data_IF_627376409123
#
_entry.id   IF_627376409123
#
_cell.length_a   1.000
_cell.length_b   1.000
_cell.length_c   1.000
_cell.angle_alpha   90.00
_cell.angle_beta   90.00
_cell.angle_gamma   90.00
#
_symmetry.space_group_name_H-M   'P 1'
#
loop_
_entity.id
_entity.type
_entity.pdbx_description
1 polymer ?
#
# COMPACT_ATOMS: atom_id res chain seq x y z
N UNK A 1 -23.20 -2.40 -8.32
CA UNK A 1 -21.53 -2.24 -8.88
C UNK A 1 -21.75 -1.69 -10.45
N UNK A 2 -21.02 -0.32 -10.88
CA UNK A 2 -21.30 0.36 -12.27
C UNK A 2 -19.80 -0.31 -12.74
N UNK A 3 -19.22 -0.11 -14.08
CA UNK A 3 -18.65 0.07 -14.95
C UNK A 3 -18.30 1.54 -15.51
N UNK A 4 -17.32 1.56 -15.32
CA UNK A 4 -17.50 2.95 -16.60
C UNK A 4 -15.59 3.31 -16.65
N UNK A 5 -15.52 3.52 -18.26
CA UNK A 5 -14.25 4.15 -18.75
C UNK A 5 -14.37 5.72 -18.69
N UNK A 6 -13.09 5.92 -18.40
CA UNK A 6 -12.82 7.56 -18.57
C UNK A 6 -11.66 8.34 -18.93
N UNK A 7 -11.49 9.52 -19.54
CA UNK A 7 -10.62 9.99 -19.89
C UNK A 7 -10.49 11.29 -19.29
N UNK A 8 -8.68 11.52 -18.76
CA UNK A 8 -8.81 12.76 -17.86
C UNK A 8 -7.81 13.85 -18.76
N UNK A 9 -7.96 14.68 -18.32
CA UNK A 9 -7.25 15.77 -18.87
C UNK A 9 -6.25 16.50 -17.82
N UNK A 10 -4.67 16.78 -17.92
CA UNK A 10 -4.30 17.01 -16.63
C UNK A 10 -3.14 18.56 -17.18
N UNK A 11 -3.29 19.45 -16.01
CA UNK A 11 -2.33 20.57 -15.89
C UNK A 11 -1.20 19.87 -14.60
N UNK A 12 -0.16 19.68 -14.85
CA UNK A 12 0.70 19.10 -14.09
C UNK A 12 0.31 17.81 -13.72
N UNK A 13 -0.66 17.71 -12.63
CA UNK A 13 -1.18 16.09 -11.54
C UNK A 13 -2.69 17.09 -11.24
N UNK A 14 -3.09 18.23 -11.40
CA UNK A 14 -4.54 18.50 -11.23
C UNK A 14 -5.52 18.35 -12.84
N UNK A 15 -6.56 17.62 -12.60
CA UNK A 15 -7.34 17.27 -13.14
C UNK A 15 -8.49 18.35 -13.89
N UNK A 16 -8.16 18.71 -15.07
CA UNK A 16 -8.82 20.16 -15.55
C UNK A 16 -9.57 19.67 -16.23
N UNK A 17 -10.06 18.26 -16.79
CA UNK A 17 -11.21 18.19 -17.70
C UNK A 17 -11.19 16.48 -17.48
N UNK A 18 -12.71 15.98 -17.70
CA UNK A 18 -12.74 14.46 -17.63
C UNK A 18 -13.71 14.16 -18.01
N UNK A 19 -13.93 13.25 -19.08
CA UNK A 19 -14.86 12.48 -19.83
C UNK A 19 -15.24 10.85 -19.09
N UNK A 20 -16.54 10.47 -18.97
CA UNK A 20 -16.68 9.04 -18.32
C UNK A 20 -17.89 8.95 -19.14
N UNK A 21 -17.87 7.56 -19.30
CA UNK A 21 -18.62 6.44 -20.02
C UNK A 21 -18.91 5.15 -19.02
N UNK A 22 -20.25 5.01 -19.00
CA UNK A 22 -20.75 3.88 -18.17
C UNK A 22 -20.76 2.82 -19.54
N UNK A 23 -20.16 1.56 -18.71
CA UNK A 23 -19.61 0.16 -19.72
C UNK A 23 -20.24 -0.50 -19.70
N UNK A 24 -20.63 -1.42 -20.41
CA UNK A 24 -21.64 -2.71 -19.82
C UNK A 24 -20.50 -3.68 -19.09
N UNK A 25 -21.34 -4.73 -18.14
CA UNK A 25 -20.90 -6.03 -17.15
C UNK A 25 -20.42 -7.03 -17.86
N UNK A 26 -20.34 -6.88 -19.25
CA UNK A 26 -20.18 -8.02 -20.32
C UNK A 26 -20.26 -7.64 -21.34
N UNK A 27 -20.08 -8.61 -22.19
CA UNK A 27 -19.22 -8.15 -23.64
C UNK A 27 -18.67 -6.95 -24.30
N UNK A 28 -18.72 -6.27 -25.27
CA UNK A 28 -17.83 -5.42 -25.61
C UNK A 28 -18.33 -3.96 -25.61
N UNK A 29 -18.05 -2.80 -24.96
CA UNK A 29 -18.29 -1.55 -24.69
C UNK A 29 -17.28 -0.36 -25.76
N UNK A 30 -18.29 0.34 -26.08
CA UNK A 30 -17.33 1.42 -27.04
C UNK A 30 -17.59 3.22 -26.31
N UNK A 31 -16.82 3.82 -25.90
CA UNK A 31 -17.16 5.09 -25.51
C UNK A 31 -16.02 5.88 -26.74
N UNK A 32 -16.49 6.98 -27.27
CA UNK A 32 -16.12 7.87 -28.39
C UNK A 32 -16.02 9.13 -26.87
N UNK A 33 -14.25 9.38 -26.55
CA UNK A 33 -14.10 10.99 -25.91
C UNK A 33 -13.95 11.92 -27.09
N UNK A 34 -14.93 12.38 -27.52
CA UNK A 34 -14.35 13.69 -27.74
C UNK A 34 -13.54 14.69 -27.96
N UNK A 35 -13.58 15.12 -26.52
CA UNK A 35 -12.62 16.20 -25.84
C UNK A 35 -11.05 15.55 -25.51
N UNK A 36 -10.71 14.25 -26.21
CA UNK A 36 -9.98 14.03 -26.07
C UNK A 36 -9.52 12.84 -27.66
N UNK A 37 -10.45 12.81 -28.41
CA UNK A 37 -10.05 12.59 -29.63
C UNK A 37 -9.56 11.23 -29.74
N UNK A 38 -10.42 10.29 -28.59
CA UNK A 38 -9.79 8.83 -28.73
C UNK A 38 -11.06 8.01 -28.60
N UNK A 39 -11.07 6.95 -29.07
CA UNK A 39 -11.97 5.68 -28.73
C UNK A 39 -11.88 4.66 -28.01
N UNK A 40 -12.32 4.48 -26.92
CA UNK A 40 -12.08 3.39 -25.82
C UNK A 40 -12.72 2.21 -26.72
N UNK A 41 -12.33 1.03 -26.06
CA UNK A 41 -12.97 -0.26 -26.25
C UNK A 41 -12.49 -0.98 -25.02
N UNK A 42 -13.91 -1.05 -24.40
CA UNK A 42 -13.63 -2.51 -22.85
C UNK A 42 -14.21 -3.76 -23.36
N UNK A 43 -13.87 -4.43 -23.02
CA UNK A 43 -14.16 -6.07 -23.24
C UNK A 43 -13.93 -7.11 -22.06
N UNK A 44 -15.25 -7.09 -21.35
CA UNK A 44 -15.91 -7.62 -20.03
C UNK A 44 -15.99 -9.26 -20.32
N UNK A 45 -15.23 -10.24 -19.65
CA UNK A 45 -15.66 -11.89 -19.54
C UNK A 45 -16.21 -12.38 -18.36
N UNK A 46 -17.11 -12.73 -17.72
CA UNK A 46 -17.07 -13.12 -16.85
C UNK A 46 -17.36 -14.64 -16.27
N UNK A 47 -16.29 -15.21 -15.59
CA UNK A 47 -16.13 -16.76 -15.41
C UNK A 47 -16.14 -17.30 -14.08
N UNK A 48 -16.79 -17.51 -13.43
CA UNK A 48 -17.89 -17.52 -12.26
C UNK A 48 -17.68 -16.57 -11.28
N UNK A 49 -16.56 -16.38 -10.43
CA UNK A 49 -16.40 -14.99 -9.55
C UNK A 49 -15.40 -14.58 -10.11
N UNK A 50 -14.82 -14.45 -11.13
CA UNK A 50 -13.72 -13.76 -11.98
C UNK A 50 -14.51 -12.48 -12.97
N UNK A 51 -14.10 -11.62 -13.30
CA UNK A 51 -14.19 -10.38 -14.41
C UNK A 51 -13.30 -10.56 -14.62
N UNK A 52 -12.89 -10.90 -16.00
CA UNK A 52 -11.74 -10.48 -16.69
C UNK A 52 -11.89 -9.38 -17.79
N UNK A 53 -11.44 -8.16 -17.91
CA UNK A 53 -11.43 -7.18 -18.92
C UNK A 53 -9.95 -6.65 -19.96
N UNK A 54 -10.46 -6.35 -20.67
CA UNK A 54 -9.05 -5.70 -21.23
C UNK A 54 -9.70 -4.28 -22.17
N UNK A 55 -9.02 -3.70 -21.87
CA UNK A 55 -9.45 -2.11 -22.35
C UNK A 55 -8.39 -1.46 -23.29
N UNK A 56 -8.78 -1.23 -24.26
CA UNK A 56 -7.90 -0.88 -25.80
C UNK A 56 -8.53 0.64 -26.04
N UNK A 57 -7.42 1.60 -26.06
CA UNK A 57 -7.80 3.16 -26.67
C UNK A 57 -6.98 3.38 -27.82
N UNK A 58 -7.42 3.77 -28.59
CA UNK A 58 -6.94 4.54 -29.62
C UNK A 58 -6.89 6.29 -29.92
N UNK A 59 -5.90 6.81 -30.41
CA UNK A 59 -5.93 8.25 -30.35
C UNK A 59 -5.97 8.45 -31.52
N UNK A 60 -6.87 9.70 -32.05
CA UNK A 60 -7.24 9.57 -33.97
C UNK A 60 -6.29 11.01 -33.80
N UNK A 61 -5.92 11.79 -33.06
CA UNK A 61 -5.16 13.25 -33.09
C UNK A 61 -4.26 13.06 -31.89
N UNK A 62 -2.94 13.63 -32.51
CA UNK A 62 -1.97 14.29 -31.33
C UNK A 62 -2.58 15.26 -30.03
N UNK A 63 -2.68 14.61 -28.87
CA UNK A 63 -3.31 15.34 -27.48
C UNK A 63 -2.04 16.42 -27.07
N UNK A 64 -2.63 17.80 -26.96
CA UNK A 64 -1.73 18.95 -26.64
C UNK A 64 -1.27 18.95 -25.18
N UNK A 65 -2.63 18.18 -24.63
CA UNK A 65 -2.72 18.28 -23.28
C UNK A 65 -2.62 16.81 -22.62
N UNK A 66 -1.47 16.39 -21.57
CA UNK A 66 -0.95 15.40 -20.86
C UNK A 66 -2.77 15.12 -20.47
N UNK A 67 -2.78 13.34 -20.95
CA UNK A 67 -3.97 12.90 -20.00
C UNK A 67 -4.00 11.74 -19.68
N UNK A 68 -4.59 11.21 -19.30
CA UNK A 68 -4.97 9.54 -19.17
C UNK A 68 -6.19 8.77 -18.97
N UNK A 69 -6.44 8.07 -19.15
CA UNK A 69 -7.37 6.32 -19.05
C UNK A 69 -7.87 5.63 -17.87
N UNK A 70 -8.93 5.92 -17.23
CA UNK A 70 -9.05 4.88 -16.02
C UNK A 70 -10.33 3.59 -16.58
N UNK A 71 -10.27 2.84 -15.67
CA UNK A 71 -11.25 1.99 -15.45
C UNK A 71 -11.93 2.06 -14.16
N UNK A 72 -13.34 2.08 -14.26
CA UNK A 72 -13.85 2.68 -12.57
C UNK A 72 -14.57 1.65 -12.19
N UNK A 73 -14.86 1.29 -11.40
CA UNK A 73 -15.71 0.43 -10.48
C UNK A 73 -16.30 1.66 -9.72
N UNK A 74 -17.58 1.34 -9.58
CA UNK A 74 -18.06 1.97 -8.77
C UNK A 74 -19.47 1.41 -7.65
N UNK A 75 -19.32 1.20 -6.26
CA UNK A 75 -20.30 0.83 -5.59
C UNK A 75 -20.95 1.82 -4.72
N UNK A 76 -22.43 1.32 -5.30
CA UNK A 76 -23.58 1.81 -4.44
C UNK A 76 -23.87 1.39 -3.06
N UNK A 77 -24.38 1.82 -2.51
CA UNK A 77 -25.40 1.84 -1.15
C UNK A 77 -23.45 1.45 0.15
N UNK A 78 -22.42 2.72 0.15
CA UNK A 78 -21.19 2.50 0.51
C UNK A 78 -21.50 2.17 1.40
N UNK A 79 -20.66 1.63 2.66
CA UNK A 79 -20.58 2.15 4.36
C UNK A 79 -19.07 2.49 4.10
N UNK A 80 -18.84 3.55 5.09
CA UNK A 80 -17.38 3.36 5.57
C UNK A 80 -16.79 1.98 6.35
N UNK A 81 -17.76 0.92 7.27
CA UNK A 81 -17.62 0.48 7.79
C UNK A 81 -17.02 -0.92 7.13
N UNK A 82 -16.94 -0.49 5.58
CA UNK A 82 -16.31 -1.72 4.60
C UNK A 82 -15.11 -1.74 4.86
N UNK A 83 -14.19 -2.84 4.75
CA UNK A 83 -12.88 -3.02 5.41
C UNK A 83 -12.18 -2.60 3.81
N UNK A 84 -11.44 -1.18 4.01
CA UNK A 84 -10.74 -1.35 2.46
C UNK A 84 -9.53 -1.73 2.57
N UNK A 85 -9.30 -2.19 1.31
CA UNK A 85 -8.09 -2.63 1.53
C UNK A 85 -6.88 -2.45 0.11
N UNK A 86 -5.52 -1.97 0.28
CA UNK A 86 -4.96 -2.20 -0.94
C UNK A 86 -3.43 -2.79 -0.36
N UNK A 87 -3.32 -3.77 -0.84
CA UNK A 87 -1.84 -4.93 0.15
C UNK A 87 -0.60 -4.02 0.38
N UNK A 88 -0.20 -3.91 1.70
CA UNK A 88 1.06 -3.59 1.77
C UNK A 88 0.94 -2.34 1.64
N UNK A 89 -0.20 -1.00 1.58
CA UNK A 89 -0.67 -0.15 2.11
C UNK A 89 -1.43 0.68 2.67
N UNK A 90 -2.41 -0.40 2.63
CA UNK A 90 -3.71 0.17 3.10
C UNK A 90 -4.56 -0.86 4.02
N UNK A 91 -5.07 -0.99 4.96
CA UNK A 91 -5.29 -1.80 6.08
C UNK A 91 -6.50 -1.00 6.90
N UNK A 92 -8.06 -1.20 6.33
CA UNK A 92 -9.16 -0.43 6.36
C UNK A 92 -9.63 0.48 6.84
N UNK A 93 -8.67 0.68 5.29
CA UNK A 93 -8.71 2.48 4.76
C UNK A 93 -7.58 3.36 5.78
N UNK A 94 -7.04 2.36 6.52
CA UNK A 94 -6.34 3.55 7.43
C UNK A 94 -6.91 4.64 8.14
N UNK A 95 -8.24 4.23 8.37
CA UNK A 95 -9.15 5.24 9.46
C UNK A 95 -8.64 5.66 10.86
N UNK A 96 -7.45 5.56 10.91
CA UNK A 96 -7.14 6.03 12.48
C UNK A 96 -6.99 7.66 12.90
N UNK A 97 -6.93 8.09 14.04
CA UNK A 97 -6.43 9.77 14.12
C UNK A 97 -5.30 10.03 13.87
N UNK A 98 -4.74 10.78 12.77
CA UNK A 98 -3.80 11.50 11.94
C UNK A 98 -2.72 12.63 12.62
N UNK A 99 -1.68 12.47 12.99
CA UNK A 99 -0.88 13.37 13.34
C UNK A 99 0.18 13.37 12.50
N UNK A 100 0.52 14.55 11.98
CA UNK A 100 2.02 14.94 11.33
C UNK A 100 3.12 14.86 12.37
N UNK A 101 3.94 13.86 12.49
CA UNK A 101 5.04 13.23 12.95
C UNK A 101 5.80 12.88 12.52
N UNK A 102 7.18 13.40 12.79
CA UNK A 102 8.88 13.20 12.11
C UNK A 102 8.66 11.70 12.21
N UNK A 103 9.70 11.28 10.81
CA UNK A 103 10.04 10.08 11.13
C UNK A 103 11.55 9.78 12.43
N UNK A 104 11.76 8.26 13.11
CA UNK A 104 10.51 7.65 13.55
C UNK A 104 9.32 7.64 14.15
N UNK A 105 8.19 7.64 13.83
CA UNK A 105 6.77 8.41 14.12
C UNK A 105 6.91 8.02 15.57
N UNK A 106 6.68 9.09 16.35
CA UNK A 106 6.46 8.66 17.76
C UNK A 106 5.46 9.94 18.42
N UNK A 107 4.01 9.29 18.75
CA UNK A 107 3.07 9.88 19.36
C UNK A 107 3.29 9.98 20.56
N UNK A 108 4.26 10.78 21.09
CA UNK A 108 4.13 10.76 22.92
C UNK A 108 3.28 11.26 23.38
N UNK A 109 2.93 10.08 24.61
CA UNK A 109 1.61 9.93 24.98
C UNK A 109 1.63 10.03 26.62
N UNK A 110 0.95 10.88 27.69
CA UNK A 110 1.43 10.30 29.33
C UNK A 110 0.99 9.00 29.26
N UNK A 111 2.12 8.92 30.43
CA UNK A 111 2.16 7.53 30.62
C UNK A 111 0.82 7.12 31.28
N UNK A 112 0.39 7.53 31.84
CA UNK A 112 -1.54 7.24 32.54
C UNK A 112 -2.15 7.21 31.91
N UNK A 113 -1.86 7.64 30.40
CA UNK A 113 -3.15 7.59 29.44
C UNK A 113 -2.85 6.37 28.30
N UNK A 114 -1.50 6.35 28.55
CA UNK A 114 -1.01 5.09 27.10
C UNK A 114 -2.03 4.00 27.02
N UNK A 115 -2.55 3.56 27.77
CA UNK A 115 -3.39 2.58 27.70
C UNK A 115 -5.22 3.34 27.15
N UNK A 116 -5.40 4.25 27.20
CA UNK A 116 -6.86 4.73 26.87
C UNK A 116 -6.35 5.80 25.54
N UNK A 117 -5.53 6.19 24.83
CA UNK A 117 -5.37 7.32 23.85
C UNK A 117 -5.82 6.84 23.16
N UNK A 118 -6.19 7.14 21.70
CA UNK A 118 -6.97 6.42 20.87
C UNK A 118 -5.34 5.79 19.83
N UNK A 119 -5.64 5.10 19.03
CA UNK A 119 -4.71 4.88 18.13
C UNK A 119 -4.05 5.98 16.99
N UNK A 120 -2.70 6.40 17.03
CA UNK A 120 -2.34 7.43 15.79
C UNK A 120 -1.56 6.67 14.93
N UNK A 121 -1.88 7.44 13.74
CA UNK A 121 -0.99 7.30 12.87
C UNK A 121 -0.23 8.04 12.20
N UNK A 122 1.00 8.15 11.52
CA UNK A 122 1.44 9.63 10.98
C UNK A 122 1.03 10.18 9.29
N UNK A 123 1.32 10.92 8.83
CA UNK A 123 0.15 11.32 7.82
C UNK A 123 0.56 10.68 6.61
N UNK A 124 0.26 9.26 6.60
CA UNK A 124 0.49 8.15 5.03
C UNK A 124 -0.97 8.29 4.89
N UNK A 125 -1.37 7.86 3.43
CA UNK A 125 -2.56 7.59 2.50
C UNK A 125 -3.70 6.82 3.50
N UNK A 126 -4.51 7.61 3.29
CA UNK A 126 -5.85 7.07 4.65
C UNK A 126 -7.15 7.58 3.86
N UNK A 127 -8.07 6.91 4.50
CA UNK A 127 -9.85 7.72 3.98
C UNK A 127 -10.06 8.36 5.58
N UNK A 128 -10.68 8.81 5.31
CA UNK A 128 -11.43 9.99 6.41
C UNK A 128 -11.87 8.98 7.48
N UNK A 129 -11.50 9.40 8.85
CA UNK A 129 -12.89 8.97 10.10
C UNK A 129 -13.85 9.73 10.02
N UNK A 130 -14.23 11.18 9.42
CA UNK A 130 -14.65 11.72 10.02
C UNK A 130 -15.44 12.05 8.83
N UNK A 131 -14.61 12.79 7.67
CA UNK A 131 -15.16 13.82 6.18
C UNK A 131 -16.05 12.61 5.29
N UNK A 132 -16.71 12.90 5.03
CA UNK A 132 -17.33 12.41 4.13
C UNK A 132 -17.09 12.09 2.54
N UNK A 133 -15.86 12.80 2.80
CA UNK A 133 -15.38 13.22 1.42
C UNK A 133 -14.02 12.59 1.51
N UNK A 134 -13.34 11.86 0.97
CA UNK A 134 -11.68 11.23 1.03
C UNK A 134 -10.93 10.65 -0.18
N UNK A 135 -10.14 10.73 -0.57
CA UNK A 135 -9.59 9.65 -1.32
C UNK A 135 -7.62 9.40 -1.03
N UNK A 136 -7.39 8.29 -1.60
CA UNK A 136 -6.44 7.27 -1.54
C UNK A 136 -5.78 7.20 -2.86
N UNK A 137 -4.67 7.65 -3.11
CA UNK A 137 -3.92 7.23 -4.78
C UNK A 137 -3.21 6.95 -4.72
N UNK A 138 -2.44 5.70 -5.42
CA UNK A 138 -1.41 5.00 -5.20
C UNK A 138 -1.03 4.79 -6.57
N UNK A 139 0.46 4.73 -6.89
CA UNK A 139 1.09 3.76 -7.94
C UNK A 139 0.91 2.63 -7.49
N UNK A 140 0.96 1.85 -8.64
CA UNK A 140 1.27 -0.03 -9.07
C UNK A 140 2.08 -0.68 -7.99
N UNK A 141 3.47 0.41 -7.32
CA UNK A 141 4.76 0.34 -7.17
C UNK A 141 4.46 0.89 -5.49
N UNK A 142 3.50 1.88 -5.22
CA UNK A 142 3.04 1.53 -3.93
C UNK A 142 2.69 0.67 -2.84
N UNK A 143 2.51 -0.56 -3.42
CA UNK A 143 1.45 -1.88 -3.26
C UNK A 143 2.58 -2.98 -3.04
N UNK A 144 2.44 -3.80 -2.26
CA UNK A 144 2.98 -5.38 -3.21
C UNK A 144 2.45 -6.48 -3.98
N UNK A 145 0.90 -5.53 -4.38
CA UNK A 145 0.62 -6.64 -5.56
C UNK A 145 -0.26 -5.23 -6.18
N UNK A 146 -0.16 -5.17 -7.02
CA UNK A 146 -1.28 -4.19 -8.17
C UNK A 146 -2.29 -4.60 -8.07
N UNK A 147 -3.47 -4.22 -6.63
CA UNK A 147 -4.58 -4.45 -6.40
C UNK A 147 -5.27 -3.75 -5.63
N UNK A 148 -6.48 -3.66 -5.57
CA UNK A 148 -7.29 -2.68 -4.30
C UNK A 148 -8.46 -3.04 -4.11
N UNK A 149 -9.26 -3.31 -3.28
CA UNK A 149 -10.38 -3.83 -2.93
C UNK A 149 -11.16 -3.59 -1.62
N UNK A 150 -12.53 -4.22 -1.44
CA UNK A 150 -12.84 -3.87 -0.13
C UNK A 150 -12.97 -5.37 0.48
N UNK A 151 -14.08 -5.23 1.79
CA UNK A 151 -14.49 -6.60 2.24
C UNK A 151 -15.78 -6.12 3.00
N UNK A 152 -17.36 -6.42 2.67
CA UNK A 152 -18.75 -5.98 3.44
C UNK A 152 -18.60 -6.99 4.21
N UNK A 153 -18.48 -6.54 5.55
CA UNK A 153 -18.65 -7.73 6.45
C UNK A 153 -20.04 -7.96 6.64
N UNK A 154 -21.36 -6.61 6.48
CA UNK A 154 -22.57 -7.30 6.15
C UNK A 154 -23.48 -8.08 5.54
N UNK A 155 -22.55 -8.14 4.00
CA UNK A 155 -22.95 -9.03 2.96
C UNK A 155 -22.15 -10.09 3.03
N UNK A 156 -20.99 -10.45 3.37
CA UNK A 156 -20.02 -11.64 3.56
C UNK A 156 -19.50 -11.38 2.50
N UNK A 157 -18.92 -10.32 1.76
CA UNK A 157 -18.42 -9.91 0.10
C UNK A 157 -17.25 -9.19 0.36
N UNK A 158 -16.28 -10.30 -0.35
CA UNK A 158 -15.06 -9.43 -0.74
C UNK A 158 -14.97 -9.18 -2.67
N UNK A 159 -14.52 -8.16 -2.73
CA UNK A 159 -14.25 -7.92 -3.76
C UNK A 159 -12.41 -7.20 -4.03
N UNK A 160 -11.83 -7.44 -5.09
CA UNK A 160 -10.20 -7.29 -5.30
C UNK A 160 -10.38 -7.27 -7.07
N UNK A 161 -10.05 -5.67 -7.32
CA UNK A 161 -9.36 -5.32 -8.18
C UNK A 161 -7.91 -5.24 -8.72
N UNK A 162 -7.44 -5.80 -9.37
CA UNK A 162 -6.33 -6.10 -10.20
C UNK A 162 -6.11 -5.41 -11.69
N UNK A 163 -4.56 -4.90 -12.01
CA UNK A 163 -4.35 -4.38 -12.69
C UNK A 163 -2.71 -4.57 -12.81
N UNK A 164 -1.83 -4.47 -14.04
CA UNK A 164 -0.50 -4.58 -14.32
C UNK A 164 -0.19 -3.88 -13.41
N UNK A 165 1.08 -4.02 -12.86
CA UNK A 165 2.44 -3.07 -12.15
C UNK A 165 2.48 -1.44 -13.97
N UNK A 166 2.93 -1.94 -15.13
CA UNK A 166 3.40 -1.04 -15.96
C UNK A 166 2.89 -1.81 -17.37
N UNK A 167 2.62 -0.51 -18.04
CA UNK A 167 2.44 -0.61 -19.56
C UNK A 167 3.08 -0.43 -20.21
N UNK A 168 3.66 -0.36 -21.31
CA UNK A 168 4.70 0.11 -21.68
C UNK A 168 6.25 0.61 -20.51
N UNK A 169 6.20 2.08 -20.54
CA UNK A 169 6.89 2.26 -19.70
C UNK A 169 6.28 2.92 -18.35
N UNK A 170 5.08 3.00 -18.70
CA UNK A 170 4.28 4.05 -17.83
C UNK A 170 3.62 2.90 -16.90
N UNK A 171 3.48 3.25 -15.19
CA UNK A 171 3.19 3.23 -14.22
C UNK A 171 1.43 2.82 -14.11
N UNK A 172 0.85 1.88 -13.13
CA UNK A 172 -0.61 1.81 -13.81
C UNK A 172 -0.54 2.73 -12.33
N UNK A 173 -1.91 3.39 -12.19
CA UNK A 173 -2.30 4.04 -10.97
C UNK A 173 -3.66 3.24 -10.18
N UNK A 174 -3.67 3.65 -9.05
CA UNK A 174 -4.73 2.73 -8.07
C UNK A 174 -5.35 3.99 -7.41
N UNK A 175 -6.52 4.04 -7.32
CA UNK A 175 -7.43 4.91 -6.28
C UNK A 175 -8.29 4.62 -5.65
N UNK A 176 -8.99 4.78 -4.35
CA UNK A 176 -9.97 4.96 -3.67
C UNK A 176 -10.72 6.32 -3.36
N UNK A 177 -11.98 6.39 -3.85
CA UNK A 177 -12.67 7.67 -3.88
C UNK A 177 -13.98 7.55 -3.14
N UNK A 178 -13.88 8.09 -1.82
CA UNK A 178 -15.33 7.61 -0.76
C UNK A 178 -16.19 9.03 -0.73
N UNK A 179 -17.59 8.59 -1.10
CA UNK A 179 -18.00 9.72 -1.02
C UNK A 179 -19.16 9.39 -0.14
N UNK A 180 -19.69 9.79 0.98
CA UNK A 180 -20.40 9.05 2.18
C UNK A 180 -21.80 9.79 1.79
N UNK A 181 -21.90 11.42 1.36
CA UNK A 181 -22.98 12.07 1.10
C UNK A 181 -23.79 11.35 -0.10
N UNK A 182 -23.13 10.98 -1.03
CA UNK A 182 -23.68 10.21 -1.96
C UNK A 182 -24.20 8.54 -1.70
N UNK A 183 -23.35 8.16 -1.23
CA UNK A 183 -23.01 6.68 -0.39
C UNK A 183 -22.69 5.80 -1.43
N UNK A 184 -21.47 6.54 -2.43
CA UNK A 184 -20.73 5.66 -3.25
C UNK A 184 -19.20 5.79 -2.86
N UNK A 185 -18.56 4.81 -3.47
CA UNK A 185 -17.14 4.78 -3.44
C UNK A 185 -16.46 4.18 -5.11
N UNK A 186 -15.43 4.84 -5.33
CA UNK A 186 -14.49 4.46 -7.06
C UNK A 186 -13.38 3.51 -6.49
N UNK A 187 -13.31 2.60 -6.80
CA UNK A 187 -12.29 1.90 -7.09
C UNK A 187 -11.65 1.81 -8.65
N UNK A 188 -10.19 2.61 -9.01
CA UNK A 188 -9.96 2.48 -10.28
C UNK A 188 -8.68 2.03 -10.45
N UNK A 189 -8.53 1.94 -11.71
CA UNK A 189 -7.06 1.42 -12.18
C UNK A 189 -6.94 2.40 -13.30
N UNK A 190 -5.82 3.24 -13.33
CA UNK A 190 -5.45 4.03 -14.70
C UNK A 190 -3.75 4.17 -14.61
N UNK A 191 -4.07 3.90 -16.52
CA UNK A 191 -2.35 5.03 -16.69
C UNK A 191 -2.62 6.20 -17.85
N UNK A 192 -1.19 6.52 -17.92
CA UNK A 192 -0.35 6.56 -16.51
C UNK A 192 -1.05 7.14 -14.98
N UNK A 193 0.18 6.62 -14.22
CA UNK A 193 -0.48 6.70 -12.66
C UNK A 193 -0.40 7.96 -12.52
N UNK A 194 -1.63 8.54 -11.68
CA UNK A 194 -1.21 10.24 -11.89
C UNK A 194 -2.39 10.27 -10.60
N UNK A 195 -1.27 10.60 -9.50
CA UNK A 195 -1.82 11.12 -8.03
C UNK A 195 -2.19 12.43 -8.42
N UNK A 196 -3.86 12.89 -8.14
CA UNK A 196 -4.04 14.10 -8.30
C UNK A 196 -3.88 15.29 -6.94
N UNK A 197 -3.28 16.12 -7.50
CA UNK A 197 -3.38 16.99 -6.74
C UNK A 197 -2.08 16.88 -5.74
N UNK A 198 -2.01 16.09 -4.97
CA UNK A 198 -0.84 15.18 -3.78
C UNK A 198 -0.66 13.76 -3.65
N UNK A 199 0.26 13.65 -2.91
CA UNK A 199 1.29 12.20 -3.41
C UNK A 199 1.65 12.31 -2.06
N UNK A 200 1.95 10.81 -1.21
CA UNK A 200 2.40 10.67 -0.64
C UNK A 200 4.33 10.28 -1.18
N UNK A 201 4.72 11.22 -0.24
CA UNK A 201 6.11 11.71 0.31
C UNK A 201 7.12 10.82 1.36
N UNK A 202 7.96 10.04 1.28
CA UNK A 202 8.59 10.23 2.55
C UNK A 202 10.63 9.96 2.51
N UNK A 203 10.59 11.15 3.37
CA UNK A 203 11.62 11.95 3.23
C UNK A 203 12.33 13.54 3.85
N UNK A 204 13.34 13.87 3.77
CA UNK A 204 13.64 15.19 4.08
C UNK A 204 12.74 16.61 3.51
N UNK A 205 11.75 17.21 4.44
CA UNK A 205 11.08 18.34 4.00
C UNK A 205 12.20 19.21 3.40
N UNK A 206 11.37 19.94 2.29
CA UNK A 206 12.83 21.17 1.76
C UNK A 206 12.76 22.29 2.41
N UNK A 207 12.03 21.95 3.56
CA UNK A 207 12.02 23.68 4.35
C UNK A 207 13.25 22.99 5.74
N UNK A 208 13.65 22.03 5.61
CA UNK A 208 14.92 21.41 6.57
C UNK A 208 13.79 21.19 8.02
N UNK A 209 12.78 20.85 7.90
CA UNK A 209 12.04 20.83 9.29
C UNK A 209 12.37 18.96 9.77
N UNK A 210 12.92 18.07 8.62
CA UNK A 210 12.80 17.01 9.01
C UNK A 210 12.77 16.01 8.32
N UNK A 211 13.03 14.75 8.54
CA UNK A 211 12.63 13.21 7.66
C UNK A 211 11.08 13.26 8.03
N UNK A 212 9.91 13.29 7.38
CA UNK A 212 8.54 12.81 7.28
C UNK A 212 7.92 11.79 5.88
N UNK A 213 7.22 11.24 6.62
CA UNK A 213 5.65 10.87 6.12
C UNK A 213 4.68 12.35 6.14
N UNK A 214 4.24 12.25 4.60
CA UNK A 214 3.18 13.26 4.38
C UNK A 214 2.40 12.76 2.90
N UNK A 215 1.37 12.78 3.56
CA UNK A 215 0.38 12.48 2.21
C UNK A 215 -0.26 13.72 1.81
N UNK A 216 0.24 14.98 1.87
CA UNK A 216 -0.21 16.22 1.16
C UNK A 216 0.81 16.60 0.48
N UNK A 217 1.96 16.11 -0.12
CA UNK A 217 2.99 16.75 -0.92
C UNK A 217 2.85 16.76 -2.15
N UNK A 218 2.77 18.04 -2.55
CA UNK A 218 1.85 18.61 -3.77
C UNK A 218 2.87 17.17 -4.86
N UNK A 219 1.77 16.44 -5.75
CA UNK A 219 2.23 15.88 -6.72
C UNK A 219 3.16 16.31 -8.00
N UNK A 220 4.29 15.40 -8.41
CA UNK A 220 5.08 16.02 -9.42
C UNK A 220 4.36 14.80 -11.14
N UNK A 221 3.31 14.03 -10.73
CA UNK A 221 3.01 12.98 -11.45
C UNK A 221 2.14 13.94 -12.52
N UNK A 222 2.58 12.94 -13.92
CA UNK A 222 2.12 13.99 -14.74
C UNK A 222 0.84 12.53 -15.86
N UNK A 223 0.09 13.39 -16.67
CA UNK A 223 -0.53 12.84 -17.92
C UNK A 223 0.47 12.42 -18.55
N UNK A 224 0.18 11.94 -20.14
CA UNK A 224 0.66 11.96 -21.27
C UNK A 224 0.31 12.41 -22.28
N UNK A 225 1.36 12.72 -22.89
CA UNK A 225 0.34 13.24 -24.24
C UNK A 225 0.66 12.55 -25.47
N UNK A 226 -0.43 11.39 -26.16
CA UNK A 226 -0.44 10.69 -27.03
C UNK A 226 -0.72 11.21 -28.38
N UNK A 227 0.09 10.32 -28.98
CA UNK A 227 0.21 10.52 -30.11
C UNK A 227 -0.93 10.37 -31.35
N UNK A 228 -1.22 11.21 -32.90
CA UNK A 228 -2.15 10.18 -33.84
C UNK A 228 -1.38 9.15 -33.80
N UNK A 229 -2.74 8.22 -34.14
CA UNK A 229 -2.33 6.71 -34.19
C UNK A 229 -2.02 6.13 -33.30
N UNK A 230 -1.65 6.49 -32.03
CA UNK A 230 -0.89 6.31 -30.69
C UNK A 230 -1.87 4.98 -30.47
N UNK A 231 -1.64 3.72 -29.51
CA UNK A 231 -2.90 2.69 -29.10
C UNK A 231 -2.35 2.36 -28.10
N UNK A 232 -3.04 2.25 -26.27
CA UNK A 232 -2.75 2.15 -25.52
C UNK A 232 -3.46 0.45 -25.36
N UNK A 233 -2.87 -0.22 -24.41
CA UNK A 233 -4.22 -1.51 -24.11
C UNK A 233 -3.85 -2.14 -23.05
N UNK A 234 -4.87 -2.55 -21.78
CA UNK A 234 -4.27 -3.18 -20.38
C UNK A 234 -5.65 -4.11 -19.90
N UNK A 235 -5.08 -4.98 -19.58
CA UNK A 235 -6.04 -5.68 -18.58
C UNK A 235 -6.19 -5.39 -17.20
N UNK A 236 -7.10 -5.86 -16.86
CA UNK A 236 -7.72 -5.93 -14.97
C UNK A 236 -8.87 -7.21 -15.02
N UNK A 237 -8.39 -7.57 -13.85
CA UNK A 237 -9.38 -8.81 -13.23
C UNK A 237 -9.70 -7.97 -12.07
N UNK A 238 -11.38 -8.28 -11.79
CA UNK A 238 -12.02 -8.22 -10.45
C UNK A 238 -12.89 -9.76 -9.95
N UNK A 239 -12.28 -10.08 -8.73
CA UNK A 239 -12.58 -10.89 -8.10
C UNK A 239 -14.19 -10.20 -7.33
N UNK A 240 -15.62 -11.21 -7.08
CA UNK A 240 -16.17 -11.12 -6.60
C UNK A 240 -16.22 -12.13 -5.42
N UNK A 241 -16.40 -12.68 -4.56
CA UNK A 241 -16.07 -13.94 -3.75
C UNK A 241 -16.82 -13.73 -2.10
N UNK A 242 -17.40 -14.72 -1.71
CA UNK A 242 -17.97 -14.68 -0.53
C UNK A 242 -17.06 -15.28 0.60
N UNK A 243 -17.25 -14.63 1.77
CA UNK A 243 -16.10 -14.71 2.77
C UNK A 243 -17.16 -14.29 3.93
N UNK A 244 -16.74 -15.02 4.89
CA UNK A 244 -17.22 -15.16 6.37
C UNK A 244 -16.81 -13.57 7.46
N UNK A 245 -15.52 -13.76 6.69
CA UNK A 245 -14.76 -12.75 8.32
C UNK A 245 -13.11 -12.70 7.26
N UNK A 246 -12.97 -11.48 7.82
CA UNK A 246 -11.33 -11.13 7.24
C UNK A 246 -10.38 -11.98 6.89
N UNK A 247 -10.26 -13.12 7.40
CA UNK A 247 -8.90 -14.33 7.34
C UNK A 247 -9.42 -15.62 5.89
N UNK A 248 -10.66 -15.09 6.29
CA UNK A 248 -11.21 -15.25 4.61
C UNK A 248 -10.95 -14.76 3.40
N UNK A 249 -11.23 -13.53 3.87
CA UNK A 249 -10.86 -12.42 2.65
C UNK A 249 -9.23 -12.23 2.04
N UNK A 250 -8.32 -12.67 3.60
CA UNK A 250 -7.22 -12.67 3.10
C UNK A 250 -6.33 -14.01 2.40
N UNK A 251 -7.23 -14.70 2.89
CA UNK A 251 -6.94 -15.84 2.53
C UNK A 251 -7.27 -16.28 1.22
N UNK A 252 -8.47 -15.46 0.55
CA UNK A 252 -8.79 -15.40 -1.11
C UNK A 252 -7.84 -14.70 -1.74
N UNK A 253 -7.01 -13.31 -1.16
CA UNK A 253 -6.50 -12.66 -1.74
C UNK A 253 -5.13 -13.43 -2.18
N UNK A 254 -4.67 -13.82 -1.29
CA UNK A 254 -3.28 -15.18 -1.09
C UNK A 254 -3.01 -15.74 -2.29
N UNK A 255 -4.60 -16.77 -2.45
CA UNK A 255 -4.72 -17.58 -3.76
C UNK A 255 -4.66 -16.81 -4.90
N UNK A 256 -4.94 -15.66 -4.86
CA UNK A 256 -5.03 -14.93 -6.41
C UNK A 256 -4.29 -13.81 -6.70
N UNK A 257 -2.98 -13.24 -5.76
CA UNK A 257 -2.27 -12.18 -5.52
C UNK A 257 -1.58 -11.95 -6.90
N UNK A 258 -0.92 -13.53 -7.43
CA UNK A 258 -0.52 -13.58 -8.51
C UNK A 258 -0.69 -13.64 -9.69
N UNK A 259 -2.07 -13.98 -9.63
CA UNK A 259 -2.78 -13.65 -11.14
C UNK A 259 -2.81 -12.88 -12.58
N UNK A 260 -2.08 -11.73 -12.41
CA UNK A 260 -1.87 -10.32 -13.34
C UNK A 260 -0.47 -11.00 -13.59
N UNK A 261 0.70 -10.77 -12.33
CA UNK A 261 2.17 -11.09 -12.66
C UNK A 261 2.98 -11.76 -11.55
N UNK A 262 3.69 -12.42 -11.90
CA UNK A 262 4.43 -13.03 -11.35
C UNK A 262 6.15 -13.11 -11.32
N UNK A 263 6.50 -11.74 -10.36
CA UNK A 263 7.86 -11.31 -10.30
C UNK A 263 9.18 -11.94 -10.85
N UNK A 264 10.10 -11.33 -11.23
CA UNK A 264 11.29 -11.64 -11.53
C UNK A 264 12.31 -12.01 -10.96
N UNK A 265 12.53 -13.33 -11.11
CA UNK A 265 14.22 -13.41 -10.79
C UNK A 265 14.93 -12.44 -10.81
N UNK A 266 15.83 -11.70 -9.67
CA UNK A 266 16.65 -11.04 -10.01
C UNK A 266 18.16 -11.28 -9.24
N UNK A 267 19.21 -11.05 -10.12
CA UNK A 267 20.42 -11.39 -9.52
C UNK A 267 20.80 -10.58 -8.06
N UNK A 268 20.37 -11.56 -7.15
CA UNK A 268 20.34 -10.99 -5.50
C UNK A 268 21.58 -11.52 -5.11
N UNK A 269 22.25 -11.18 -3.87
CA UNK A 269 23.25 -11.83 -3.16
C UNK A 269 22.56 -13.11 -2.72
N UNK A 270 23.01 -14.47 -2.74
CA UNK A 270 22.29 -15.29 -2.72
C UNK A 270 22.06 -15.38 -0.80
N UNK A 271 20.79 -16.00 0.01
CA UNK A 271 20.35 -15.76 1.11
C UNK A 271 21.18 -16.48 2.07
N UNK A 272 21.98 -17.42 2.13
CA UNK A 272 22.91 -18.02 2.50
C UNK A 272 24.15 -16.91 2.73
N UNK A 273 24.55 -16.32 1.82
CA UNK A 273 25.45 -15.28 2.16
C UNK A 273 25.41 -13.85 2.52
N UNK A 274 23.86 -13.67 2.21
CA UNK A 274 23.58 -12.42 3.04
C UNK A 274 22.88 -12.44 4.82
N UNK A 275 22.54 -13.88 4.94
CA UNK A 275 22.35 -14.59 6.55
C UNK A 275 23.91 -14.77 7.23
N UNK A 276 24.84 -15.15 6.64
CA UNK A 276 25.89 -15.08 7.24
C UNK A 276 26.75 -13.86 7.39
N UNK A 277 26.83 -13.02 6.66
CA UNK A 277 27.30 -11.63 6.89
C UNK A 277 26.62 -10.76 7.89
N UNK A 278 25.37 -11.18 7.97
CA UNK A 278 24.32 -10.94 9.08
C UNK A 278 24.53 -11.34 10.24
N UNK A 279 24.92 -12.47 10.29
CA UNK A 279 25.15 -13.24 11.31
C UNK A 279 26.57 -12.86 12.42
N UNK A 280 27.57 -12.85 11.21
CA UNK A 280 29.11 -12.59 11.36
C UNK A 280 29.18 -11.46 12.25
N UNK A 281 28.50 -10.20 11.68
CA UNK A 281 28.16 -8.57 12.04
C UNK A 281 27.17 -8.76 13.64
N UNK A 282 26.17 -9.78 13.80
CA UNK A 282 25.84 -9.51 15.15
C UNK A 282 26.79 -10.28 15.89
N UNK A 283 27.54 -11.13 15.86
CA UNK A 283 28.26 -12.15 16.42
C UNK A 283 29.17 -10.59 16.79
N UNK A 284 30.01 -9.86 16.07
CA UNK A 284 31.22 -8.98 16.26
C UNK A 284 30.41 -7.76 16.85
N UNK A 285 29.44 -7.27 16.29
CA UNK A 285 29.16 -5.78 16.86
C UNK A 285 27.77 -5.23 17.60
N UNK A 286 26.90 -6.35 17.99
CA UNK A 286 25.62 -6.09 18.09
C UNK A 286 25.22 -6.68 19.45
N UNK A 287 26.45 -7.65 20.38
CA UNK A 287 25.82 -8.31 21.39
C UNK A 287 26.47 -7.30 22.46
N UNK A 288 25.64 -7.27 23.43
CA UNK A 288 25.98 -6.57 24.11
C UNK A 288 26.52 -7.22 25.60
N UNK A 289 27.09 -6.88 26.17
CA UNK A 289 27.25 -7.41 27.48
C UNK A 289 26.25 -7.66 28.45
N UNK A 290 25.21 -6.62 28.49
CA UNK A 290 24.48 -6.93 29.18
C UNK A 290 23.01 -8.15 28.84
N UNK A 291 23.41 -8.87 27.90
CA UNK A 291 22.98 -10.43 27.43
C UNK A 291 22.16 -10.23 26.03
N UNK A 292 21.71 -8.73 25.61
CA UNK A 292 21.01 -9.18 24.39
C UNK A 292 21.81 -8.67 22.95
N UNK A 293 21.12 -8.82 22.19
CA UNK A 293 21.27 -7.96 20.56
C UNK A 293 20.61 -6.83 19.89
N UNK A 294 21.92 -5.44 20.15
CA UNK A 294 21.55 -4.57 19.89
C UNK A 294 20.76 -3.89 18.00
N UNK A 295 20.11 -3.64 17.94
CA UNK A 295 19.70 -3.15 16.45
C UNK A 295 20.82 -2.85 16.05
N UNK A 296 21.65 -1.64 16.40
CA UNK A 296 22.98 -1.29 15.74
C UNK A 296 23.77 -1.17 16.36
N UNK A 297 25.03 0.18 16.12
CA UNK A 297 26.35 -0.14 16.95
C UNK A 297 26.32 1.20 17.42
N UNK A 298 25.43 2.47 17.32
CA UNK A 298 25.68 3.24 18.26
C UNK A 298 24.59 4.00 19.39
N UNK A 299 25.02 3.00 20.26
CA UNK A 299 24.41 2.59 21.40
C UNK A 299 24.31 4.06 22.14
N UNK A 300 24.69 5.70 21.67
CA UNK A 300 24.34 6.65 22.10
C UNK A 300 22.93 7.23 21.98
N UNK A 301 22.16 6.07 20.92
CA UNK A 301 20.76 6.87 20.12
C UNK A 301 20.21 5.44 20.87
N UNK A 302 18.99 5.17 21.64
CA UNK A 302 18.48 4.75 22.59
C UNK A 302 17.77 3.42 20.61
N UNK A 303 17.54 3.93 19.87
CA UNK A 303 16.43 3.10 19.07
C UNK A 303 17.99 2.37 17.98
N UNK A 304 19.23 2.87 18.47
CA UNK A 304 20.26 1.48 18.27
C UNK A 304 20.54 0.55 19.20
N UNK A 305 19.95 0.27 20.36
CA UNK A 305 20.05 -0.41 21.61
C UNK A 305 18.90 -1.72 20.99
N UNK A 306 18.26 -2.12 22.34
CA UNK A 306 17.29 -2.49 22.37
C UNK A 306 16.16 -2.35 21.94
N UNK A 307 15.26 -3.20 20.49
CA UNK A 307 13.73 -3.02 20.38
C UNK A 307 13.31 -4.04 20.24
N UNK A 308 12.15 -4.15 20.64
CA UNK A 308 10.89 -5.40 20.56
C UNK A 308 10.68 -5.50 19.21
N UNK A 309 10.90 -4.20 18.49
CA UNK A 309 10.23 -4.18 17.07
C UNK A 309 11.08 -4.42 16.08
N UNK A 310 10.95 -3.70 14.61
CA UNK A 310 11.69 -2.41 13.53
C UNK A 310 13.19 -4.04 13.64
N UNK A 311 13.75 -4.85 13.05
CA UNK A 311 14.75 -5.34 12.74
C UNK A 311 15.78 -6.07 14.11
N UNK A 312 15.01 -5.51 15.04
CA UNK A 312 15.76 -5.75 16.37
C UNK A 312 15.89 -6.84 16.77
N UNK A 313 15.89 -7.09 18.23
CA UNK A 313 16.60 -8.22 19.08
C UNK A 313 15.79 -9.29 18.97
N UNK A 314 13.98 -9.16 18.62
CA UNK A 314 13.95 -10.44 18.15
C UNK A 314 13.43 -10.93 16.87
N UNK A 315 13.87 -10.40 15.92
CA UNK A 315 14.02 -11.19 14.64
C UNK A 315 15.43 -11.75 14.38
N UNK A 316 16.37 -11.03 14.70
CA UNK A 316 17.24 -11.82 14.21
C UNK A 316 17.57 -13.15 15.14
N UNK A 317 16.98 -12.43 16.42
CA UNK A 317 16.99 -13.61 17.66
C UNK A 317 16.70 -14.99 17.17
N UNK A 318 15.44 -14.83 16.46
CA UNK A 318 14.48 -16.32 16.62
C UNK A 318 15.69 -16.59 15.54
N UNK A 319 15.65 -16.21 14.30
CA UNK A 319 16.82 -17.01 12.97
C UNK A 319 17.87 -17.79 13.69
N UNK A 320 18.83 -17.04 14.32
CA UNK A 320 19.81 -17.59 14.67
C UNK A 320 19.56 -18.62 16.22
N UNK A 321 18.44 -18.73 17.09
CA UNK A 321 17.90 -19.75 17.82
C UNK A 321 17.80 -21.34 17.06
N UNK A 322 16.74 -21.36 15.98
CA UNK A 322 16.92 -22.27 14.79
C UNK A 322 17.70 -22.73 14.12
N UNK A 323 18.82 -21.67 13.20
CA UNK A 323 19.54 -21.98 12.30
C UNK A 323 20.86 -22.33 13.21
N UNK A 324 21.66 -21.86 14.24
CA UNK A 324 23.04 -22.14 15.29
C UNK A 324 22.67 -22.86 16.01
N UNK A 325 23.92 -23.62 16.37
CA UNK A 325 23.90 -24.40 17.43
C UNK A 325 25.42 -24.04 18.09
N UNK A 326 25.96 -22.80 17.62
CA UNK A 326 27.29 -22.25 18.49
C UNK A 326 27.05 -21.38 19.38
N UNK A 327 27.68 -20.37 18.89
CA UNK A 327 27.94 -18.90 19.20
C UNK A 327 26.48 -18.12 19.23
N UNK A 328 26.20 -17.83 18.08
CA UNK A 328 24.67 -17.38 17.83
C UNK A 328 23.68 -17.85 18.97
N UNK A 329 23.41 -19.29 18.50
CA UNK A 329 22.92 -19.63 19.42
C UNK A 329 22.73 -19.16 20.76
N UNK A 330 23.62 -19.28 21.80
CA UNK A 330 23.74 -19.08 23.05
C UNK A 330 23.54 -17.22 23.23
N UNK A 331 24.13 -16.86 22.33
CA UNK A 331 23.40 -15.19 22.55
C UNK A 331 22.41 -14.79 21.78
N UNK A 332 21.50 -15.72 21.04
CA UNK A 332 20.18 -15.59 20.75
C UNK A 332 19.55 -15.80 22.12
N UNK A 333 19.68 -17.15 22.67
CA UNK A 333 19.14 -17.61 24.16
C UNK A 333 19.09 -16.56 25.21
N UNK A 334 20.53 -15.90 25.40
CA UNK A 334 21.02 -14.69 26.00
C UNK A 334 19.99 -13.42 25.86
N UNK A 335 19.72 -13.64 24.76
CA UNK A 335 18.50 -12.24 24.57
C UNK A 335 17.44 -12.69 25.13
N UNK A 336 17.19 -13.87 24.48
CA UNK A 336 15.30 -14.15 24.96
C UNK A 336 15.35 -14.07 26.41
N UNK A 337 15.88 -14.68 27.12
CA UNK A 337 16.56 -14.50 28.94
C UNK A 337 16.19 -13.29 28.93
N UNK A 338 17.31 -12.31 28.72
CA UNK A 338 17.35 -10.78 28.46
C UNK A 338 15.71 -10.39 29.03
N UNK A 339 15.28 -10.32 27.41
CA UNK A 339 13.18 -9.77 27.12
C UNK A 339 12.35 -10.37 28.79
N UNK A 340 12.69 -12.05 28.83
CA UNK A 340 11.63 -12.28 29.72
C UNK A 340 11.97 -11.77 31.30
N UNK A 341 12.99 -11.84 31.82
CA UNK A 341 13.85 -11.83 33.03
C UNK A 341 13.48 -9.76 33.05
N UNK A 342 13.93 -9.25 32.21
CA UNK A 342 14.49 -7.68 32.73
C UNK A 342 13.29 -6.51 31.92
N UNK A 343 12.61 -7.01 30.79
CA UNK A 343 11.69 -6.36 30.00
C UNK A 343 10.28 -6.81 30.22
N UNK A 344 9.87 -7.80 30.00
CA UNK A 344 8.86 -8.46 30.74
C UNK A 344 7.87 -7.68 31.95
N UNK A 345 7.22 -7.18 32.04
CA UNK A 345 6.02 -6.57 33.13
C UNK A 345 5.29 -7.87 33.59
N UNK A 346 4.36 -7.66 34.51
CA UNK A 346 3.44 -8.45 35.61
C UNK A 346 2.48 -8.81 34.79
N UNK A 347 1.93 -7.55 33.51
CA UNK A 347 0.50 -8.36 32.44
C UNK A 347 1.16 -8.72 31.57
N UNK A 348 2.56 -9.34 31.04
CA UNK A 348 2.81 -9.48 30.03
C UNK A 348 3.47 -8.68 28.87
N UNK A 349 3.60 -7.64 29.50
CA UNK A 349 3.98 -6.65 28.02
C UNK A 349 5.52 -6.84 28.08
N UNK A 350 6.08 -6.54 27.25
CA UNK A 350 7.68 -6.28 26.75
C UNK A 350 7.74 -4.75 26.51
N UNK A 351 8.64 -4.18 26.72
CA UNK A 351 9.27 -2.76 26.74
C UNK A 351 9.97 -2.86 25.68
N UNK A 352 9.05 -1.73 24.86
CA UNK A 352 9.04 -1.93 23.13
C UNK A 352 10.86 -1.42 22.84
N UNK A 353 11.70 0.04 23.81
CA UNK A 353 12.70 -0.38 23.58
C UNK A 353 13.52 -0.37 25.46
N UNK A 354 14.87 -0.71 25.16
CA UNK A 354 15.84 -0.49 26.53
C UNK A 354 16.35 0.14 25.89
N UNK A 355 17.42 0.99 26.79
CA UNK A 355 18.72 1.89 26.67
C UNK A 355 19.48 1.87 28.06
N UNK A 356 20.08 0.68 28.71
CA UNK A 356 20.65 1.07 29.72
C UNK A 356 19.99 1.41 31.10
N UNK A 357 18.10 1.39 31.24
CA UNK A 357 17.63 1.59 31.73
C UNK A 357 16.97 3.11 31.69
#
# INVERSE_FOLDING_TARGET
MKFYLSCSGYEKSINIKKQRYEVASSGNSKAWFSDFFCQGNVAIKTEKEQICGRIDVSFSQTLSTPSGVAFEMEIEDWSRENYVFAPGAVYNGNRFNCKVLAYPPYNAVEKEKVLTEPETITNIPHLSKEENYSKIQLRSGDMTTPAIGFYDENKKLGILLFGPQEVGEDYTGFSIIENLEHKTAVFSLSLPAVREEVKYFFGERRDGSGFYPDARTPSDDLGKCFEEGEKIAFDFHIYQFEAENLSQFYSYFNNVRNCMETGRLTNVVPFYTAYKAIKDKYQVENFMEEGYYSVGTVWKFPQQCFQAGWIGGGMNNYAFLLEDKEEAFTRAYSTFQFILNNLQNEKGWISGIYARG
#
